data_IF_208408222695
#
_entry.id   IF_208408222695
#
_cell.length_a   1.000
_cell.length_b   1.000
_cell.length_c   1.000
_cell.angle_alpha   90.00
_cell.angle_beta   90.00
_cell.angle_gamma   90.00
#
_symmetry.space_group_name_H-M   'P 1'
#
loop_
_entity.id
_entity.type
_entity.pdbx_description
1 polymer ?
#
# COMPACT_ATOMS: atom_id res chain seq x y z
N UNK A 1 31.86 -7.32 2.77
CA UNK A 1 31.73 -6.78 2.40
C UNK A 1 29.72 -6.65 3.55
N UNK A 2 29.37 -8.14 3.34
CA UNK A 2 27.83 -8.27 4.24
C UNK A 2 28.40 -8.70 5.43
N UNK A 3 29.89 -8.51 5.80
CA UNK A 3 29.78 -8.23 7.12
C UNK A 3 29.66 -6.95 7.70
N UNK A 4 30.27 -6.03 6.76
CA UNK A 4 29.85 -4.61 7.23
C UNK A 4 28.79 -3.94 6.79
N UNK A 5 27.53 -4.22 6.05
CA UNK A 5 26.42 -4.16 6.09
C UNK A 5 25.67 -5.39 5.36
N UNK A 6 24.71 -6.11 6.26
CA UNK A 6 23.96 -7.12 6.40
C UNK A 6 23.08 -7.17 5.53
N UNK A 7 22.70 -5.64 5.39
CA UNK A 7 21.33 -5.29 4.45
C UNK A 7 21.47 -5.31 3.11
N UNK A 8 22.95 -5.53 2.61
CA UNK A 8 22.74 -5.38 1.13
C UNK A 8 22.24 -6.07 0.13
N UNK A 9 21.59 -6.30 -0.98
CA UNK A 9 20.71 -6.78 -1.79
C UNK A 9 22.01 -8.23 -2.39
N UNK A 10 21.94 -9.04 -2.99
CA UNK A 10 22.41 -9.92 -3.77
C UNK A 10 22.62 -9.17 -5.02
N UNK A 11 21.80 -8.48 -5.87
CA UNK A 11 22.12 -7.83 -6.97
C UNK A 11 22.89 -6.78 -6.50
N UNK A 12 22.81 -6.01 -5.94
CA UNK A 12 24.47 -5.02 -5.38
C UNK A 12 25.28 -5.71 -5.46
N UNK A 13 25.57 -6.98 -4.82
CA UNK A 13 26.81 -8.07 -4.50
C UNK A 13 27.17 -8.47 -6.06
N UNK A 14 26.62 -8.55 -6.97
CA UNK A 14 26.63 -8.86 -7.82
C UNK A 14 27.57 -8.10 -8.92
N UNK A 15 26.66 -7.04 -9.04
CA UNK A 15 27.02 -5.64 -10.20
C UNK A 15 28.21 -5.57 -9.81
N UNK A 16 28.89 -5.32 -8.52
CA UNK A 16 29.89 -4.68 -7.72
C UNK A 16 31.20 -6.04 -8.19
N UNK A 17 30.73 -7.74 -8.47
CA UNK A 17 31.65 -8.54 -8.57
C UNK A 17 31.30 -8.48 -10.44
N UNK A 18 30.86 -7.96 -10.99
CA UNK A 18 30.40 -7.85 -12.66
C UNK A 18 31.32 -6.40 -12.83
N UNK A 19 31.57 -5.39 -12.46
CA UNK A 19 32.71 -4.25 -12.08
C UNK A 19 34.04 -4.64 -12.01
N UNK A 20 34.30 -5.09 -10.85
CA UNK A 20 35.43 -5.47 -10.38
C UNK A 20 36.05 -6.71 -11.08
N UNK A 21 35.41 -7.46 -11.94
CA UNK A 21 36.50 -8.93 -12.34
C UNK A 21 35.27 -9.01 -13.77
N UNK A 22 35.15 -8.06 -14.21
CA UNK A 22 34.22 -8.09 -15.66
C UNK A 22 34.42 -9.86 -16.59
N UNK A 23 34.03 -10.39 -17.30
CA UNK A 23 33.68 -11.28 -17.22
C UNK A 23 33.79 -12.80 -17.23
N UNK A 24 34.18 -12.48 -15.89
CA UNK A 24 34.61 -13.83 -15.23
C UNK A 24 33.67 -14.61 -14.34
N UNK A 25 32.41 -13.74 -13.76
CA UNK A 25 31.81 -14.53 -13.14
C UNK A 25 30.16 -14.73 -14.03
N UNK A 26 30.14 -14.62 -15.56
CA UNK A 26 29.24 -15.20 -16.19
C UNK A 26 27.50 -15.77 -15.36
N UNK A 27 26.51 -15.58 -14.83
CA UNK A 27 25.57 -16.84 -14.62
C UNK A 27 25.51 -17.22 -12.84
N UNK A 28 26.28 -16.42 -12.32
CA UNK A 28 26.63 -16.37 -10.58
C UNK A 28 25.38 -15.82 -10.44
N UNK A 29 24.62 -15.32 -10.85
CA UNK A 29 23.90 -14.79 -9.79
C UNK A 29 22.72 -15.37 -8.88
N UNK A 30 22.09 -16.61 -9.21
CA UNK A 30 21.54 -17.90 -8.44
C UNK A 30 22.54 -18.02 -7.44
N UNK A 31 23.82 -18.48 -7.74
CA UNK A 31 24.49 -18.87 -6.35
C UNK A 31 24.80 -18.25 -5.08
N UNK A 32 25.36 -16.29 -6.23
CA UNK A 32 25.21 -16.03 -5.13
C UNK A 32 24.17 -15.26 -4.29
N UNK A 33 22.86 -15.45 -4.75
CA UNK A 33 21.44 -15.27 -3.85
C UNK A 33 21.08 -16.39 -2.96
N UNK A 34 21.56 -17.70 -2.94
CA UNK A 34 21.44 -18.88 -2.64
C UNK A 34 22.92 -18.77 -1.23
N UNK A 35 23.92 -18.40 -1.47
CA UNK A 35 24.97 -17.83 -0.54
C UNK A 35 24.55 -16.42 0.18
N UNK A 36 24.07 -15.46 0.10
CA UNK A 36 24.15 -14.15 0.52
C UNK A 36 22.92 -14.81 1.61
N UNK A 37 21.75 -15.67 1.16
CA UNK A 37 20.42 -16.07 2.01
C UNK A 37 21.18 -17.04 3.05
N UNK A 38 21.73 -17.97 2.83
CA UNK A 38 22.59 -18.80 3.73
C UNK A 38 23.24 -18.04 4.48
N UNK A 39 23.80 -17.23 4.10
CA UNK A 39 24.75 -15.98 5.59
C UNK A 39 24.30 -15.64 6.06
N UNK A 40 23.37 -14.55 5.32
CA UNK A 40 22.27 -13.85 6.54
C UNK A 40 21.44 -14.56 7.30
N UNK A 41 21.14 -15.98 7.17
CA UNK A 41 20.51 -16.93 7.98
C UNK A 41 21.23 -17.39 9.01
N UNK A 42 22.39 -17.66 8.64
CA UNK A 42 23.59 -17.96 9.81
C UNK A 42 24.40 -16.54 10.71
N UNK A 43 24.11 -15.89 9.83
CA UNK A 43 25.44 -14.88 10.82
C UNK A 43 24.49 -13.29 10.09
N UNK A 44 23.50 -12.92 9.56
CA UNK A 44 22.39 -11.91 9.34
C UNK A 44 22.21 -11.16 11.43
N UNK A 45 21.39 -10.03 11.20
CA UNK A 45 20.82 -9.60 12.21
C UNK A 45 19.41 -10.39 12.53
N UNK A 46 19.40 -10.97 13.54
CA UNK A 46 17.91 -11.63 13.97
C UNK A 46 16.36 -10.89 12.92
N UNK A 47 16.12 -11.59 12.80
CA UNK A 47 14.69 -11.21 11.46
C UNK A 47 14.21 -10.81 12.65
N UNK A 48 13.24 -9.28 11.89
CA UNK A 48 12.52 -8.50 13.23
C UNK A 48 11.37 -9.79 13.19
N UNK A 49 10.58 -9.32 14.47
CA UNK A 49 9.82 -10.29 14.97
C UNK A 49 8.49 -9.50 14.25
N UNK A 50 7.79 -10.46 13.38
CA UNK A 50 6.71 -9.90 12.44
C UNK A 50 5.74 -10.26 13.86
N UNK A 51 4.98 -9.59 14.64
CA UNK A 51 4.32 -9.79 15.24
C UNK A 51 3.03 -9.80 14.31
N UNK A 52 2.17 -11.12 14.78
CA UNK A 52 0.83 -11.42 13.72
C UNK A 52 0.01 -10.10 13.84
N UNK A 53 -0.37 -9.31 13.13
CA UNK A 53 -1.94 -8.31 13.44
C UNK A 53 -2.78 -8.83 13.32
N UNK A 54 -3.60 -8.90 14.45
CA UNK A 54 -4.82 -9.76 14.52
C UNK A 54 -5.86 -8.61 14.62
N UNK A 55 -6.77 -8.55 14.02
CA UNK A 55 -7.49 -7.79 13.39
C UNK A 55 -8.90 -8.64 14.27
N UNK A 56 -9.95 -7.43 14.74
CA UNK A 56 -11.08 -7.45 15.84
C UNK A 56 -12.20 -7.42 14.27
N UNK A 57 -13.08 -8.04 14.41
CA UNK A 57 -14.24 -7.88 13.88
C UNK A 57 -14.74 -6.55 14.01
N UNK A 58 -15.26 -5.72 12.76
CA UNK A 58 -16.08 -4.61 13.08
C UNK A 58 -15.09 -3.35 13.46
N UNK A 59 -13.28 -3.87 13.69
CA UNK A 59 -12.56 -2.90 13.85
C UNK A 59 -12.00 -1.79 12.68
N UNK A 60 -11.48 -2.35 11.95
CA UNK A 60 -11.14 -1.48 11.08
C UNK A 60 -11.21 -1.89 9.87
N UNK A 61 -11.36 -0.84 8.57
CA UNK A 61 -11.31 -0.59 7.61
C UNK A 61 -10.53 -0.31 6.76
N UNK A 62 -10.01 -0.10 5.34
CA UNK A 62 -8.96 -0.05 4.88
C UNK A 62 -9.42 0.66 3.17
N UNK A 63 -9.00 1.08 3.19
CA UNK A 63 -9.24 2.47 1.51
C UNK A 63 -7.92 2.87 1.43
N UNK A 64 -7.90 2.90 -0.41
CA UNK A 64 -7.28 2.77 -1.24
C UNK A 64 -7.16 3.56 -2.81
N UNK A 65 -6.76 4.01 -3.22
CA UNK A 65 -6.96 4.32 -4.85
C UNK A 65 -6.13 3.56 -5.63
N UNK A 66 -6.68 3.25 -6.96
CA UNK A 66 -5.57 2.22 -7.65
C UNK A 66 -5.96 2.28 -9.10
N UNK A 67 -4.43 2.94 -9.99
CA UNK A 67 -4.80 2.81 -11.61
C UNK A 67 -4.51 0.95 -11.62
N UNK A 68 -5.17 0.95 -12.68
CA UNK A 68 -5.03 -0.77 -13.77
C UNK A 68 -4.05 -0.18 -14.60
N UNK A 69 -2.87 -0.83 -13.82
CA UNK A 69 -1.81 -0.68 -14.88
C UNK A 69 -1.31 -1.86 -15.76
N UNK A 70 -1.59 -1.44 -17.18
CA UNK A 70 -1.10 -2.50 -18.65
C UNK A 70 -2.34 -2.94 -18.19
N UNK A 71 -3.25 -2.33 -18.43
CA UNK A 71 -5.02 -2.46 -19.01
C UNK A 71 -5.19 -1.45 -19.58
N UNK A 72 -5.70 -1.75 -20.87
CA UNK A 72 -6.46 -0.05 -21.25
C UNK A 72 -8.23 -0.49 -21.61
N UNK A 73 -8.61 0.10 -20.83
CA UNK A 73 -9.63 0.01 -20.72
C UNK A 73 -10.72 1.17 -21.92
N UNK A 74 -11.41 0.61 -23.22
CA UNK A 74 -11.88 1.48 -23.91
C UNK A 74 -13.40 1.39 -23.89
N UNK A 75 -14.01 2.91 -23.99
CA UNK A 75 -15.92 2.74 -23.88
C UNK A 75 -16.01 3.76 -25.42
N UNK A 76 -16.42 2.64 -26.81
CA UNK A 76 -17.04 3.64 -27.87
C UNK A 76 -16.01 3.57 -28.50
N UNK A 77 -14.42 2.84 -28.45
CA UNK A 77 -13.06 3.11 -29.04
C UNK A 77 -12.63 4.43 -28.70
N UNK A 78 -12.56 4.61 -27.29
CA UNK A 78 -11.90 5.97 -27.00
C UNK A 78 -11.12 5.42 -25.53
N UNK A 79 -10.42 5.39 -25.23
CA UNK A 79 -9.74 5.12 -23.77
C UNK A 79 -10.48 5.61 -22.60
N UNK A 80 -10.65 5.01 -21.51
CA UNK A 80 -11.21 5.59 -20.55
C UNK A 80 -10.44 5.47 -19.27
N UNK A 81 -9.82 6.80 -19.18
CA UNK A 81 -9.06 7.38 -17.93
C UNK A 81 -9.82 7.17 -16.83
N UNK A 82 -9.48 5.87 -15.32
CA UNK A 82 -10.26 5.99 -14.43
C UNK A 82 -9.59 5.52 -13.26
N UNK A 83 -9.71 6.01 -11.99
CA UNK A 83 -9.29 4.93 -10.67
C UNK A 83 -10.35 4.02 -10.31
N UNK A 84 -9.97 2.91 -9.52
CA UNK A 84 -10.57 2.16 -8.86
C UNK A 84 -10.67 2.43 -7.17
N UNK A 85 -11.53 3.11 -6.43
CA UNK A 85 -11.40 2.87 -5.36
C UNK A 85 -11.85 1.64 -4.95
N UNK A 86 -11.25 1.57 -3.89
CA UNK A 86 -11.31 -0.44 -3.36
C UNK A 86 -11.17 -0.03 -1.55
N UNK A 87 -11.73 -0.92 -1.10
CA UNK A 87 -12.32 -0.79 0.89
C UNK A 87 -12.25 -1.67 0.88
N UNK A 88 -11.39 -2.48 2.45
CA UNK A 88 -11.83 -3.61 2.66
C UNK A 88 -11.55 -3.64 4.67
N UNK A 89 -12.55 -4.81 4.84
CA UNK A 89 -12.38 -5.06 6.24
C UNK A 89 -11.22 -5.97 6.52
N UNK A 90 -10.57 -5.29 7.75
CA UNK A 90 -9.42 -6.25 8.45
C UNK A 90 -9.58 -7.44 8.85
N UNK A 91 -10.51 -7.50 9.31
CA UNK A 91 -11.18 -9.04 10.25
C UNK A 91 -11.75 -9.95 8.68
N UNK A 92 -12.69 -9.63 8.03
CA UNK A 92 -13.21 -10.78 7.25
C UNK A 92 -12.42 -10.78 5.80
N UNK A 93 -12.06 -9.70 5.51
CA UNK A 93 -11.34 -9.43 4.76
C UNK A 93 -12.17 -9.15 3.52
N UNK A 94 -13.41 -9.03 3.51
CA UNK A 94 -14.90 -8.78 2.79
C UNK A 94 -14.41 -7.41 1.97
N UNK A 95 -14.15 -6.68 0.71
CA UNK A 95 -14.12 -5.79 -0.19
C UNK A 95 -15.16 -5.68 -0.86
N UNK A 96 -15.10 -3.92 -1.33
CA UNK A 96 -15.80 -3.26 -2.16
C UNK A 96 -14.59 -2.84 -2.89
N UNK A 97 -15.39 -2.25 -4.51
CA UNK A 97 -14.71 -1.56 -5.28
C UNK A 97 -15.75 -0.76 -6.45
N UNK A 98 -15.40 0.43 -6.72
CA UNK A 98 -15.97 1.61 -7.27
C UNK A 98 -15.31 2.02 -8.10
N UNK A 99 -15.56 2.16 -9.76
CA UNK A 99 -15.20 3.29 -10.63
C UNK A 99 -15.18 4.66 -10.36
N UNK A 100 -13.58 5.36 -10.18
CA UNK A 100 -13.84 6.43 -9.73
C UNK A 100 -13.05 7.30 -11.24
N UNK A 101 -14.12 7.93 -11.36
CA UNK A 101 -13.78 9.06 -12.86
C UNK A 101 -12.98 10.15 -12.27
N UNK A 102 -11.96 11.04 -12.80
CA UNK A 102 -11.57 11.71 -11.89
C UNK A 102 -10.03 11.27 -11.70
N UNK A 103 -9.60 12.39 -10.90
CA UNK A 103 -8.56 12.24 -9.92
C UNK A 103 -8.75 11.48 -8.07
N UNK A 104 -8.26 11.00 -7.40
CA UNK A 104 -7.89 11.08 -6.20
C UNK A 104 -8.64 12.76 -5.78
N UNK A 105 -9.91 12.31 -4.92
CA UNK A 105 -10.33 13.62 -4.61
C UNK A 105 -10.99 13.23 -3.16
N UNK A 106 -11.02 14.40 -1.98
CA UNK A 106 -12.40 14.17 -1.08
C UNK A 106 -13.78 13.68 -1.36
N UNK A 107 -14.33 14.34 -2.98
CA UNK A 107 -15.49 13.77 -2.39
C UNK A 107 -15.47 12.28 -3.34
N UNK A 108 -14.69 12.05 -4.14
CA UNK A 108 -14.25 10.55 -4.15
C UNK A 108 -14.45 9.61 -3.14
N UNK A 109 -13.32 10.03 -1.95
CA UNK A 109 -13.10 9.12 -1.40
C UNK A 109 -14.74 9.19 -0.75
N UNK A 110 -15.63 10.15 0.00
CA UNK A 110 -16.42 9.94 0.96
C UNK A 110 -17.64 9.32 0.16
N UNK A 111 -17.87 9.06 -1.01
CA UNK A 111 -18.47 8.80 -2.07
C UNK A 111 -18.42 7.56 -2.26
N UNK A 112 -16.85 6.93 -2.22
CA UNK A 112 -16.67 5.53 -2.28
C UNK A 112 -16.65 4.84 -0.87
N UNK A 113 -16.39 5.39 0.48
CA UNK A 113 -16.81 4.87 1.84
C UNK A 113 -17.96 4.88 2.20
N UNK A 114 -19.01 6.30 1.78
CA UNK A 114 -20.84 5.73 2.02
C UNK A 114 -21.29 4.71 1.25
N UNK A 115 -20.79 4.09 0.07
CA UNK A 115 -21.10 3.21 -1.06
C UNK A 115 -20.59 1.95 -0.56
N UNK A 116 -19.02 1.73 0.30
CA UNK A 116 -18.67 0.66 0.45
C UNK A 116 -19.45 0.21 2.47
N UNK A 117 -19.74 1.29 3.56
CA UNK A 117 -20.23 1.09 4.45
C UNK A 117 -21.78 0.55 4.19
N UNK A 118 -22.58 1.12 3.06
CA UNK A 118 -24.09 0.36 2.86
C UNK A 118 -24.22 -0.74 2.47
N UNK A 119 -23.02 -1.00 1.53
CA UNK A 119 -22.83 -2.42 0.88
C UNK A 119 -22.23 -3.77 2.04
N UNK A 120 -21.78 -2.95 2.59
CA UNK A 120 -21.05 -3.88 4.43
C UNK A 120 -22.17 -4.35 4.86
N UNK A 121 -23.23 -3.24 4.98
CA UNK A 121 -24.23 -3.02 6.16
C UNK A 121 -24.00 -2.82 7.57
N UNK A 122 -22.66 -1.66 7.61
CA UNK A 122 -22.09 -1.30 8.88
C UNK A 122 -20.88 -0.39 8.65
N UNK A 123 -20.34 0.34 9.48
CA UNK A 123 -19.55 0.91 9.84
C UNK A 123 -18.04 0.54 10.42
N UNK A 124 -17.13 0.45 10.50
CA UNK A 124 -16.10 0.10 11.00
C UNK A 124 -15.55 1.28 12.39
N UNK A 125 -15.06 0.65 13.50
CA UNK A 125 -14.60 1.62 14.66
C UNK A 125 -13.31 2.71 13.95
N UNK A 126 -12.65 2.02 12.94
CA UNK A 126 -11.48 2.96 12.62
C UNK A 126 -11.60 2.73 10.74
N UNK A 127 -10.72 3.44 10.40
CA UNK A 127 -10.50 3.84 9.17
C UNK A 127 -9.10 4.41 8.61
N UNK A 128 -8.47 3.56 7.86
CA UNK A 128 -7.01 3.42 7.44
C UNK A 128 -7.54 4.01 6.28
N UNK A 129 -6.56 5.15 5.55
CA UNK A 129 -6.26 5.27 4.33
C UNK A 129 -4.67 5.86 4.16
N UNK A 130 -4.30 5.94 2.78
CA UNK A 130 -2.81 6.57 3.07
C UNK A 130 -2.96 7.56 1.91
N UNK A 131 -4.20 7.35 1.11
CA UNK A 131 -4.01 8.14 -0.34
C UNK A 131 -4.52 10.17 0.35
N UNK A 132 -5.42 9.76 1.73
CA UNK A 132 -5.20 11.28 1.89
C UNK A 132 -3.78 12.07 2.41
N UNK A 133 -2.91 11.33 2.46
CA UNK A 133 -1.75 12.09 2.64
C UNK A 133 -0.80 12.53 0.96
N UNK A 134 -1.83 12.20 -0.13
CA UNK A 134 -1.03 12.13 -1.56
C UNK A 134 -1.90 14.13 -1.73
N UNK A 135 -2.81 13.61 -1.48
CA UNK A 135 -4.20 14.86 -2.24
C UNK A 135 -3.69 15.80 -1.11
N UNK A 136 -3.07 15.63 -0.18
CA UNK A 136 -2.83 16.81 1.24
C UNK A 136 -1.70 17.56 0.59
N UNK A 137 -0.31 16.32 0.42
CA UNK A 137 0.97 17.27 -0.26
C UNK A 137 1.10 17.84 -1.50
N UNK A 138 -0.16 17.81 -2.59
CA UNK A 138 -0.27 18.49 -3.30
C UNK A 138 -0.80 19.59 -3.56
N UNK A 139 -1.45 20.03 -2.22
CA UNK A 139 -2.06 21.16 -2.21
C UNK A 139 -2.25 22.34 -1.25
N UNK A 140 -1.22 23.01 -1.47
CA UNK A 140 -0.88 23.50 -0.73
C UNK A 140 -1.66 24.72 0.39
N UNK A 141 -0.86 25.15 1.50
CA UNK A 141 -1.61 26.01 2.60
C UNK A 141 -3.41 25.42 3.02
N UNK A 142 -3.92 27.03 2.73
CA UNK A 142 -5.77 26.73 2.90
C UNK A 142 -6.23 25.79 2.63
N UNK A 143 -5.79 25.08 1.40
CA UNK A 143 -7.32 24.00 0.88
C UNK A 143 -6.49 22.71 1.33
N UNK A 144 -5.69 22.13 2.07
CA UNK A 144 -5.05 21.30 2.86
C UNK A 144 -5.96 21.34 4.13
N UNK A 145 -6.32 22.27 4.63
CA UNK A 145 -6.58 22.44 6.02
C UNK A 145 -8.60 22.21 6.04
N UNK A 146 -8.86 23.17 4.98
CA UNK A 146 -10.37 22.49 4.64
C UNK A 146 -10.53 20.97 4.52
N UNK A 147 -9.39 20.17 3.72
CA UNK A 147 -9.89 19.01 3.69
C UNK A 147 -9.36 18.01 4.61
N UNK A 148 -8.56 18.28 5.70
CA UNK A 148 -8.70 17.64 6.83
C UNK A 148 -9.71 17.97 7.66
N UNK A 149 -10.51 19.19 7.70
CA UNK A 149 -11.62 19.51 8.10
C UNK A 149 -13.10 18.81 7.87
N UNK A 150 -13.04 18.67 6.47
CA UNK A 150 -14.44 17.92 5.84
C UNK A 150 -14.04 16.05 6.18
N UNK A 151 -12.93 15.62 5.71
CA UNK A 151 -12.98 14.22 6.50
C UNK A 151 -12.61 13.78 7.97
N UNK A 152 -12.29 15.02 8.70
CA UNK A 152 -12.58 15.15 10.02
C UNK A 152 -14.07 15.12 10.31
N UNK A 153 -15.16 15.83 9.98
CA UNK A 153 -16.58 15.95 9.82
C UNK A 153 -17.49 15.11 9.41
N UNK A 154 -16.69 13.96 8.08
CA UNK A 154 -17.14 12.96 7.98
C UNK A 154 -16.57 11.68 8.95
N UNK A 155 -15.63 11.58 9.51
CA UNK A 155 -15.17 10.84 10.34
C UNK A 155 -15.95 11.20 11.56
N UNK A 156 -16.55 12.17 12.45
CA UNK A 156 -17.75 12.13 13.55
C UNK A 156 -18.72 11.79 12.95
N UNK A 157 -19.47 11.97 12.23
CA UNK A 157 -20.76 11.89 11.23
C UNK A 157 -21.06 10.45 11.76
N UNK A 158 -19.74 9.50 10.92
CA UNK A 158 -19.88 8.26 11.27
C UNK A 158 -19.40 7.41 12.38
N UNK A 159 -19.53 8.42 13.41
CA UNK A 159 -18.39 7.77 14.45
C UNK A 159 -16.91 7.08 14.62
N UNK A 160 -16.69 7.59 13.23
CA UNK A 160 -14.90 6.64 12.57
C UNK A 160 -14.15 7.11 13.23
N UNK A 161 -13.23 6.48 13.35
CA UNK A 161 -11.58 6.85 14.60
C UNK A 161 -10.81 6.71 12.80
N UNK A 162 -10.12 7.76 12.41
CA UNK A 162 -9.10 8.03 11.44
C UNK A 162 -8.02 7.47 12.08
N UNK A 163 -7.03 6.90 11.22
CA UNK A 163 -5.92 6.21 11.60
C UNK A 163 -4.92 6.32 10.40
N UNK A 164 -3.42 6.48 10.80
CA UNK A 164 -2.56 6.89 9.56
C UNK A 164 -1.87 5.90 9.30
N UNK A 165 -1.46 5.50 8.59
CA UNK A 165 -0.05 4.65 8.60
C UNK A 165 1.20 5.53 9.32
N UNK A 166 1.78 4.89 10.32
CA UNK A 166 3.17 5.29 10.70
C UNK A 166 4.52 5.22 9.55
N UNK A 167 4.68 6.37 9.33
CA UNK A 167 5.89 6.61 8.58
C UNK A 167 7.57 5.38 8.43
N UNK A 168 7.43 4.42 7.55
CA UNK A 168 8.77 4.07 8.18
C UNK A 168 8.41 2.48 8.35
N UNK A 169 7.30 2.46 8.39
CA UNK A 169 6.81 0.55 8.93
C UNK A 169 6.04 0.15 7.29
N UNK A 170 7.08 -0.61 6.87
CA UNK A 170 6.61 -0.98 5.70
C UNK A 170 5.51 -2.10 5.85
N UNK A 171 5.63 -2.97 7.28
CA UNK A 171 4.60 -3.97 7.45
C UNK A 171 3.41 -3.70 7.18
N UNK A 172 2.70 -2.60 7.61
CA UNK A 172 1.62 -1.96 7.90
C UNK A 172 0.76 -1.85 6.11
N UNK A 173 1.64 -1.48 5.55
CA UNK A 173 1.17 -1.30 4.03
C UNK A 173 0.94 -2.59 3.20
N UNK A 174 1.53 -3.72 3.38
CA UNK A 174 1.46 -5.15 3.05
C UNK A 174 -0.13 -5.48 3.15
N UNK A 175 -0.99 -5.23 3.77
CA UNK A 175 -2.10 -5.79 3.71
C UNK A 175 -2.95 -4.88 2.88
N UNK A 176 -2.65 -3.61 2.72
CA UNK A 176 -3.53 -3.15 1.81
C UNK A 176 -3.38 -3.30 -0.12
N UNK A 177 -1.49 -3.83 -0.07
CA UNK A 177 -1.19 -3.99 -1.75
C UNK A 177 -1.25 -5.55 -2.04
N UNK A 178 -2.38 -6.31 -1.28
CA UNK A 178 -2.50 -7.74 -1.53
C UNK A 178 -2.84 -7.66 -3.13
N UNK A 179 -2.76 -8.70 -4.12
CA UNK A 179 -3.13 -8.40 -5.69
C UNK A 179 -4.75 -8.32 -5.32
N UNK A 180 -5.26 -8.09 -6.07
CA UNK A 180 -6.88 -8.29 -6.45
C UNK A 180 -6.32 -9.67 -7.43
N UNK A 181 -6.85 -10.38 -6.40
CA UNK A 181 -7.13 -11.91 -7.47
C UNK A 181 -8.69 -11.62 -8.10
N UNK A 182 -8.45 -11.55 -9.52
CA UNK A 182 -9.69 -11.55 -10.22
C UNK A 182 -9.94 -13.04 -10.65
#
# INVERSE_FOLDING_TARGET
MLRRDPRLKPMTLYEYLQDKYPGQYPQVLRTLQRRVRTWKALHGPSPEVMFELRHEPGVQGFSDFTELKGITITIAGKPFEHLIYHYRLGYSGWRYAQIIQGGESFVALSEGLQNAFEACGGVPKQHRTDSLSAAYRNMGGRRSKNLTRLYDELCDHYRLEPTRNNKGIAHETVQSSLPMVI
#
